data_IF_411402044401
#
_entry.id   IF_411402044401
#
_cell.length_a   1.000
_cell.length_b   1.000
_cell.length_c   1.000
_cell.angle_alpha   90.00
_cell.angle_beta   90.00
_cell.angle_gamma   90.00
#
_symmetry.space_group_name_H-M   'P 1'
#
loop_
_entity.id
_entity.type
_entity.pdbx_description
1 polymer ?
#
# COMPACT_ATOMS: atom_id res chain seq x y z
N UNK A 1 0.44 -12.28 -8.45
CA UNK A 1 -0.04 -11.87 -10.20
C UNK A 1 0.46 -12.71 -11.41
N UNK A 2 2.04 -12.65 -11.63
CA UNK A 2 3.00 -12.72 -12.78
C UNK A 2 2.79 -14.53 -12.62
N UNK A 3 2.83 -14.96 -12.03
CA UNK A 3 3.11 -16.48 -11.78
C UNK A 3 1.50 -17.08 -11.99
N UNK A 4 0.36 -16.50 -11.74
CA UNK A 4 -0.45 -17.38 -12.14
C UNK A 4 -0.94 -17.41 -13.54
N UNK A 5 -0.41 -16.07 -14.50
CA UNK A 5 -0.51 -15.60 -15.60
C UNK A 5 0.52 -16.73 -16.47
N UNK A 6 1.45 -16.88 -16.04
CA UNK A 6 2.73 -17.21 -17.13
C UNK A 6 2.98 -18.81 -17.06
N UNK A 7 2.68 -19.55 -15.25
CA UNK A 7 2.60 -20.68 -15.05
C UNK A 7 2.09 -21.52 -15.98
N UNK A 8 2.98 -22.82 -16.64
CA UNK A 8 2.18 -23.83 -17.29
C UNK A 8 1.86 -24.66 -16.66
N UNK A 9 1.82 -24.85 -15.37
CA UNK A 9 1.38 -26.04 -15.12
C UNK A 9 0.46 -25.62 -13.71
N UNK A 10 -0.51 -26.17 -13.58
CA UNK A 10 -1.85 -25.73 -12.79
C UNK A 10 -1.78 -25.65 -11.58
N UNK A 11 -0.57 -26.02 -10.67
CA UNK A 11 -0.12 -25.90 -9.26
C UNK A 11 1.04 -24.54 -9.14
N UNK A 12 1.34 -24.03 -10.20
CA UNK A 12 2.02 -22.97 -10.06
C UNK A 12 1.35 -21.73 -9.74
N UNK A 13 0.04 -21.92 -11.05
CA UNK A 13 -0.86 -21.03 -10.74
C UNK A 13 -1.79 -20.59 -9.85
N UNK A 14 -2.13 -22.21 -8.83
CA UNK A 14 -2.99 -21.66 -7.52
C UNK A 14 -1.55 -21.66 -6.62
N UNK A 15 -1.02 -22.35 -6.07
CA UNK A 15 0.28 -21.64 -5.25
C UNK A 15 0.59 -19.95 -5.94
N UNK A 16 0.91 -19.15 -6.76
CA UNK A 16 0.75 -17.85 -7.07
C UNK A 16 -0.40 -17.08 -6.78
N UNK A 17 -1.71 -17.80 -6.47
CA UNK A 17 -2.82 -17.16 -6.15
C UNK A 17 -3.07 -17.14 -4.55
N UNK A 18 -2.60 -18.17 -4.06
CA UNK A 18 -2.39 -18.21 -2.48
C UNK A 18 -1.76 -17.44 -1.76
N UNK A 19 -0.51 -17.19 -2.37
CA UNK A 19 0.78 -16.32 -1.69
C UNK A 19 -0.25 -14.97 -1.96
N UNK A 20 -0.64 -14.81 -3.28
CA UNK A 20 -0.56 -13.58 -3.96
C UNK A 20 -1.96 -12.78 -2.86
N UNK A 21 -3.12 -13.32 -2.73
CA UNK A 21 -4.46 -13.44 -1.60
C UNK A 21 -3.87 -13.00 -0.14
N UNK A 22 -3.21 -13.94 -0.01
CA UNK A 22 -2.40 -14.23 1.61
C UNK A 22 -1.49 -13.01 2.06
N UNK A 23 -1.00 -12.94 1.23
CA UNK A 23 0.12 -11.66 1.69
C UNK A 23 -0.61 -10.23 1.80
N UNK A 24 -1.95 -10.07 0.53
CA UNK A 24 -2.77 -8.62 0.04
C UNK A 24 -3.21 -8.52 1.24
N UNK A 25 -4.01 -9.36 2.18
CA UNK A 25 -4.96 -9.30 3.41
C UNK A 25 -4.01 -8.45 4.17
N UNK A 26 -2.91 -8.57 4.43
CA UNK A 26 -2.04 -7.85 5.63
C UNK A 26 -1.75 -6.78 5.25
N UNK A 27 -1.78 -6.34 4.46
CA UNK A 27 -1.17 -4.91 4.14
C UNK A 27 -2.37 -3.95 4.41
N UNK A 28 -3.15 -4.20 4.45
CA UNK A 28 -4.27 -3.37 5.14
C UNK A 28 -4.00 -2.60 6.41
N UNK A 29 -4.42 -4.09 7.30
CA UNK A 29 -4.32 -3.83 8.57
C UNK A 29 -2.72 -3.44 9.24
N UNK A 30 -1.75 -3.61 8.39
CA UNK A 30 -0.17 -3.23 8.44
C UNK A 30 -0.24 -1.46 8.28
N UNK A 31 -0.66 -0.67 7.42
CA UNK A 31 -0.95 0.73 6.79
C UNK A 31 -1.88 1.33 8.14
N UNK A 32 -2.83 0.69 8.60
CA UNK A 32 -3.61 1.14 9.63
C UNK A 32 -2.98 1.35 10.87
N UNK A 33 -2.14 0.38 10.95
CA UNK A 33 -1.13 -0.01 12.70
C UNK A 33 -0.17 1.10 12.37
N UNK A 34 0.07 1.31 11.17
CA UNK A 34 1.50 2.36 10.80
C UNK A 34 0.94 3.68 11.13
N UNK A 35 -0.49 4.11 10.18
CA UNK A 35 -0.92 5.31 10.52
C UNK A 35 -1.62 5.86 12.09
N UNK A 36 -2.10 4.86 13.17
CA UNK A 36 -2.28 4.99 14.19
C UNK A 36 -0.98 5.14 15.23
N UNK A 37 0.01 4.68 14.92
CA UNK A 37 1.43 5.08 15.32
C UNK A 37 1.92 6.04 15.09
N UNK A 38 1.62 6.65 13.93
CA UNK A 38 2.07 7.94 13.54
C UNK A 38 1.45 9.14 13.14
N UNK A 39 0.43 9.50 14.06
CA UNK A 39 -0.84 10.62 14.27
C UNK A 39 -0.61 10.78 16.06
N UNK A 40 -0.51 11.65 16.30
CA UNK A 40 -0.75 11.95 18.02
C UNK A 40 -2.00 12.34 17.88
N UNK A 41 -2.62 13.29 16.93
CA UNK A 41 -4.31 14.01 17.61
C UNK A 41 -5.09 12.86 16.41
N UNK A 42 -6.01 12.52 17.75
CA UNK A 42 -7.28 11.44 17.64
C UNK A 42 -8.13 12.16 16.32
N UNK A 43 -7.99 13.61 16.48
CA UNK A 43 -8.91 14.03 15.14
C UNK A 43 -8.12 13.98 13.81
N UNK A 44 -7.10 14.09 13.64
CA UNK A 44 -6.22 13.83 12.64
C UNK A 44 -6.14 12.61 12.19
N UNK A 45 -6.15 11.42 13.42
CA UNK A 45 -5.95 9.79 13.02
C UNK A 45 -7.35 9.97 11.98
N UNK A 46 -8.83 10.50 12.86
CA UNK A 46 -9.68 9.74 12.22
C UNK A 46 -10.01 10.49 10.59
N UNK A 47 -9.35 11.74 10.54
CA UNK A 47 -9.57 11.89 8.52
C UNK A 47 -8.36 10.88 8.28
N UNK A 48 -6.89 10.57 8.39
CA UNK A 48 -6.33 9.86 7.83
C UNK A 48 -7.46 8.74 7.55
N UNK A 49 -7.68 8.07 8.57
CA UNK A 49 -8.27 6.82 7.75
C UNK A 49 -9.49 6.59 7.03
N UNK A 50 -10.36 7.92 7.34
CA UNK A 50 -11.01 8.20 6.27
C UNK A 50 -10.76 8.78 4.66
N UNK A 51 -10.07 9.56 4.70
CA UNK A 51 -9.09 9.34 3.42
C UNK A 51 -8.50 8.14 2.84
N UNK A 52 -8.01 7.50 3.45
CA UNK A 52 -7.26 6.17 3.03
C UNK A 52 -8.42 5.40 2.83
N UNK A 53 -9.71 4.95 3.29
CA UNK A 53 -10.96 4.45 3.00
C UNK A 53 -11.64 4.86 1.51
N UNK A 54 -11.39 6.28 1.89
CA UNK A 54 -11.86 6.68 -0.21
C UNK A 54 -10.63 6.29 -1.11
N UNK A 55 -9.32 6.54 -0.43
CA UNK A 55 -9.04 6.16 -1.89
C UNK A 55 -9.06 4.48 -2.23
N UNK A 56 -9.06 3.52 -0.96
CA UNK A 56 -9.65 2.51 -1.31
C UNK A 56 -10.64 2.23 -2.46
N UNK A 57 -11.81 3.14 -2.24
CA UNK A 57 -13.27 2.77 -3.10
C UNK A 57 -12.61 3.32 -4.46
N UNK A 58 -12.05 4.19 -4.62
CA UNK A 58 -11.44 4.41 -6.26
C UNK A 58 -10.92 3.63 -6.54
N UNK A 59 -9.69 2.58 -5.79
CA UNK A 59 -9.17 1.78 -6.54
C UNK A 59 -9.81 0.83 -6.78
N UNK A 60 -10.62 -0.17 -5.93
CA UNK A 60 -11.80 -0.94 -6.70
C UNK A 60 -12.56 -0.59 -7.66
N UNK A 61 -12.98 0.76 -7.90
CA UNK A 61 -13.39 0.97 -9.37
C UNK A 61 -12.56 1.45 -10.40
N UNK A 62 -11.45 1.85 -10.63
CA UNK A 62 -10.26 1.44 -11.26
C UNK A 62 -9.71 -0.07 -11.50
N UNK A 63 -10.11 -1.11 -10.47
CA UNK A 63 -9.98 -2.60 -11.14
C UNK A 63 -10.68 -3.12 -11.40
N UNK A 64 -12.61 -2.56 -11.39
CA UNK A 64 -13.51 -2.99 -12.07
C UNK A 64 -13.75 -2.64 -13.47
N UNK A 65 -12.70 -1.32 -13.66
CA UNK A 65 -13.02 -0.96 -14.89
C UNK A 65 -11.59 -1.74 -16.08
N UNK A 66 -10.68 -2.14 -14.95
CA UNK A 66 -9.71 -2.92 -15.43
C UNK A 66 -9.48 -4.00 -16.99
N UNK A 67 -10.34 -4.82 -15.68
CA UNK A 67 -10.94 -6.35 -17.08
C UNK A 67 -11.79 -5.71 -18.03
N UNK A 68 -11.41 -5.66 -18.90
CA UNK A 68 -12.26 -5.43 -19.67
C UNK A 68 -12.44 -7.10 -20.58
N UNK A 69 -13.48 -7.17 -21.14
CA UNK A 69 -14.28 -8.38 -21.61
C UNK A 69 -13.77 -8.81 -22.66
N UNK A 70 -13.33 -7.54 -23.73
CA UNK A 70 -13.00 -7.58 -24.71
C UNK A 70 -11.68 -8.35 -25.11
N UNK A 71 -10.46 -8.32 -23.85
CA UNK A 71 -9.27 -9.53 -24.25
C UNK A 71 -9.21 -10.71 -23.16
N UNK A 72 -10.50 -11.07 -23.67
CA UNK A 72 -10.04 -12.89 -23.05
C UNK A 72 -9.53 -13.98 -23.86
N UNK A 73 -8.74 -14.95 -23.78
CA UNK A 73 -9.27 -15.42 -22.23
C UNK A 73 -7.39 -14.86 -21.62
N UNK A 74 -7.05 -14.44 -22.36
CA UNK A 74 -5.46 -14.13 -21.57
C UNK A 74 -5.38 -12.61 -20.60
N UNK A 75 -6.38 -11.54 -20.92
CA UNK A 75 -6.48 -10.51 -20.10
C UNK A 75 -5.10 -9.69 -19.21
N UNK A 76 -4.66 -9.96 -20.64
CA UNK A 76 -2.94 -9.10 -20.28
C UNK A 76 -2.84 -7.29 -19.54
N UNK A 77 -4.19 -7.13 -20.08
CA UNK A 77 -3.87 -5.51 -20.28
C UNK A 77 -4.69 -5.66 -18.25
N UNK A 78 -5.31 -6.40 -18.06
CA UNK A 78 -5.72 -6.12 -16.52
C UNK A 78 -4.61 -7.06 -15.38
N UNK A 79 -3.95 -7.68 -15.80
CA UNK A 79 -2.68 -8.24 -15.36
C UNK A 79 -1.61 -6.79 -15.45
N UNK A 80 -1.08 -6.44 -16.38
CA UNK A 80 0.03 -5.37 -16.56
C UNK A 80 -1.08 -4.14 -15.34
N UNK A 81 -1.83 -4.02 -15.45
CA UNK A 81 -2.36 -2.34 -14.71
C UNK A 81 -2.57 -2.77 -13.36
N UNK A 82 -2.79 -4.41 -12.41
CA UNK A 82 -2.55 -4.45 -11.40
C UNK A 82 -1.22 -4.46 -10.96
N UNK A 83 -0.18 -4.92 -11.76
CA UNK A 83 1.22 -4.54 -11.23
C UNK A 83 1.58 -3.38 -11.33
N UNK A 84 1.25 -2.32 -12.51
CA UNK A 84 1.47 -0.87 -12.45
C UNK A 84 1.39 -0.45 -11.53
N UNK A 85 0.15 -0.87 -10.70
CA UNK A 85 -0.55 -0.20 -9.64
C UNK A 85 0.82 -0.36 -8.46
N UNK A 86 0.78 -2.09 -8.32
CA UNK A 86 1.31 -2.25 -7.10
C UNK A 86 2.98 -1.90 -6.91
N UNK A 87 3.38 -1.49 -8.41
CA UNK A 87 4.68 -0.97 -8.49
C UNK A 87 4.52 0.53 -7.65
N UNK A 88 3.35 1.24 -8.21
CA UNK A 88 3.05 2.69 -7.52
C UNK A 88 2.74 2.57 -5.99
N UNK A 89 2.35 1.75 -5.66
CA UNK A 89 1.91 1.55 -4.31
C UNK A 89 3.45 1.05 -3.13
N UNK A 90 4.76 0.41 -4.06
CA UNK A 90 5.63 -0.42 -3.34
C UNK A 90 6.30 1.28 -3.36
N UNK A 91 6.33 1.98 -4.53
CA UNK A 91 7.45 3.10 -4.51
C UNK A 91 6.94 4.40 -3.96
N UNK A 92 5.63 4.09 -3.35
CA UNK A 92 5.13 5.95 -2.84
C UNK A 92 5.42 5.19 -1.42
N UNK A 93 5.20 3.72 -0.64
CA UNK A 93 5.89 3.24 0.51
C UNK A 93 6.96 3.22 0.41
N UNK A 94 7.74 2.95 -0.28
CA UNK A 94 9.55 3.37 0.29
C UNK A 94 9.72 5.32 0.04
N UNK A 95 9.18 6.13 -0.40
CA UNK A 95 8.91 7.44 -0.74
C UNK A 95 9.06 8.03 0.91
N UNK A 96 7.91 7.35 1.45
CA UNK A 96 7.24 7.64 2.67
C UNK A 96 8.26 7.46 3.71
N UNK A 97 8.61 5.87 3.71
CA UNK A 97 9.59 5.42 5.27
C UNK A 97 11.27 6.38 4.45
N UNK A 98 11.58 7.05 3.76
CA UNK A 98 12.34 7.56 3.40
C UNK A 98 12.36 9.04 4.44
N UNK A 99 11.03 9.21 3.68
CA UNK A 99 10.56 10.89 4.50
C UNK A 99 10.73 11.03 5.57
N UNK A 100 9.74 9.46 6.64
CA UNK A 100 9.79 9.46 7.90
C UNK A 100 10.96 9.46 8.32
N UNK A 101 11.81 8.59 7.46
CA UNK A 101 13.70 8.47 8.41
C UNK A 101 14.33 10.09 8.25
N UNK A 102 13.94 10.68 7.41
CA UNK A 102 14.80 11.93 6.92
C UNK A 102 14.09 13.03 7.76
N UNK A 103 12.92 13.00 8.28
CA UNK A 103 12.67 14.06 9.45
C UNK A 103 12.70 13.20 10.99
N UNK A 104 13.11 12.13 10.68
CA UNK A 104 13.53 11.62 12.90
C UNK A 104 14.84 12.08 12.74
N UNK A 105 15.74 11.96 11.59
CA UNK A 105 17.16 11.82 11.40
C UNK A 105 17.36 13.86 11.94
N UNK A 106 16.11 14.49 11.30
CA UNK A 106 16.36 16.10 11.20
C UNK A 106 15.77 16.52 12.85
N UNK A 107 14.75 15.56 13.63
CA UNK A 107 14.27 15.89 14.77
C UNK A 107 15.72 15.87 15.86
N UNK A 108 16.35 14.28 15.41
CA UNK A 108 17.41 13.87 16.14
C UNK A 108 18.68 15.34 16.48
N UNK A 109 19.04 15.46 15.32
CA UNK A 109 19.79 16.79 15.10
C UNK A 109 19.97 18.18 15.61
N UNK A 110 18.60 18.36 15.14
CA UNK A 110 18.69 19.62 15.92
C UNK A 110 17.42 19.82 17.23
N UNK A 111 17.14 18.69 17.75
CA UNK A 111 16.69 19.11 18.74
C UNK A 111 14.80 19.40 18.86
N UNK A 112 14.26 19.20 17.86
CA UNK A 112 13.23 19.88 17.35
C UNK A 112 11.65 18.97 17.74
N UNK A 113 10.58 19.88 18.21
CA UNK A 113 9.85 19.24 18.20
C UNK A 113 8.99 18.60 17.26
N UNK A 114 8.39 17.34 17.12
CA UNK A 114 7.76 16.86 15.63
C UNK A 114 6.02 16.60 16.18
N UNK A 115 5.42 17.68 15.61
CA UNK A 115 4.10 18.03 15.90
C UNK A 115 3.87 19.15 17.39
N UNK A 116 5.16 19.50 18.05
CA UNK A 116 4.77 20.17 18.92
C UNK A 116 4.92 19.48 20.46
N UNK A 117 5.52 18.14 20.17
CA UNK A 117 5.71 17.02 21.32
C UNK A 117 6.94 16.89 21.52
N UNK A 118 8.10 17.14 22.58
CA UNK A 118 9.29 16.91 22.59
C UNK A 118 9.65 15.44 22.83
N UNK A 119 10.41 14.91 22.48
CA UNK A 119 10.74 13.68 22.69
C UNK A 119 9.64 12.54 21.68
N UNK A 120 8.78 13.06 20.57
CA UNK A 120 8.12 11.86 20.01
C UNK A 120 8.81 11.63 18.64
N UNK A 121 8.62 10.44 17.82
CA UNK A 121 9.79 10.30 16.50
C UNK A 121 8.39 9.14 15.98
N UNK A 122 8.25 9.81 14.95
CA UNK A 122 7.99 8.86 14.07
C UNK A 122 8.40 7.27 13.84
N UNK A 123 7.07 6.29 13.93
CA UNK A 123 7.49 5.14 14.56
C UNK A 123 8.63 4.42 13.03
N UNK A 124 9.87 4.07 12.94
CA UNK A 124 10.24 3.49 12.12
C UNK A 124 11.35 2.57 12.77
#
# INVERSE_FOLDING_TARGET
MLITAYGGASGARYFGIFMGVGFLQFCIPGVLAFQANNITSHSKRGVASATCLIGGGLGGIIASVSFKSDESPHYTTGIWVTFGITMVSICLTLMMDFHFWKTNKKARETNGQIEGMSGWYYTL
#
